data_IF_337410319471
#
_entry.id   IF_337410319471
#
_cell.length_a   1.000
_cell.length_b   1.000
_cell.length_c   1.000
_cell.angle_alpha   90.00
_cell.angle_beta   90.00
_cell.angle_gamma   90.00
#
_symmetry.space_group_name_H-M   'P 1'
#
loop_
_entity.id
_entity.type
_entity.pdbx_description
1 polymer ?
#
# COMPACT_ATOMS: atom_id res chain seq x y z
N UNK A 1 13.34 5.76 2.27
CA UNK A 1 12.79 4.92 0.87
C UNK A 1 11.46 5.47 0.81
N UNK A 2 11.19 5.46 -0.28
CA UNK A 2 9.72 5.68 -0.55
C UNK A 2 8.85 4.01 -0.31
N UNK A 3 7.80 4.20 0.01
CA UNK A 3 6.69 2.98 -0.03
C UNK A 3 6.26 2.80 -1.08
N UNK A 4 7.02 2.88 -2.24
CA UNK A 4 5.68 2.70 -3.13
C UNK A 4 4.44 2.04 -3.24
N UNK A 5 4.63 0.58 -2.78
CA UNK A 5 3.49 -0.07 -2.71
C UNK A 5 2.45 0.77 -1.82
N UNK A 6 2.51 0.95 -0.60
CA UNK A 6 1.34 1.45 0.38
C UNK A 6 0.92 3.17 -0.55
N UNK A 7 2.08 3.54 -1.75
CA UNK A 7 1.13 4.92 -2.17
C UNK A 7 0.20 4.23 -3.36
N UNK A 8 0.75 3.17 -4.03
CA UNK A 8 0.05 3.08 -5.08
C UNK A 8 -1.51 1.53 -4.68
N UNK A 9 -1.46 1.21 -3.25
CA UNK A 9 -2.88 0.68 -2.67
C UNK A 9 -3.40 2.02 -1.93
N UNK A 10 -3.07 3.07 -1.81
CA UNK A 10 -3.51 4.42 -1.27
C UNK A 10 -4.81 4.75 -2.42
N UNK A 11 -3.78 4.68 -3.39
CA UNK A 11 -4.15 5.75 -5.00
C UNK A 11 -5.27 4.42 -5.87
N UNK A 12 -5.20 3.06 -5.32
CA UNK A 12 -5.96 2.17 -6.41
C UNK A 12 -7.64 2.20 -5.30
N UNK A 13 -7.17 2.52 -4.05
CA UNK A 13 -8.56 2.75 -2.96
C UNK A 13 -9.09 4.08 -3.26
N UNK A 14 -8.35 4.77 -3.96
CA UNK A 14 -9.33 6.17 -4.31
C UNK A 14 -8.35 8.10 -3.61
N UNK A 15 -7.92 7.00 -2.42
CA UNK A 15 -7.54 8.03 -1.37
C UNK A 15 -6.20 8.68 -2.69
N UNK A 16 -6.40 10.11 -3.49
CA UNK A 16 -5.67 10.96 -3.96
C UNK A 16 -4.68 12.04 -3.44
N UNK A 17 -5.09 11.80 -2.21
CA UNK A 17 -3.77 12.90 -1.20
C UNK A 17 -3.52 12.13 -0.18
N UNK A 18 -2.01 12.20 0.57
CA UNK A 18 -2.29 12.15 1.96
C UNK A 18 -2.71 12.61 2.91
N UNK A 19 -3.26 13.69 3.03
CA UNK A 19 -4.65 14.35 3.43
C UNK A 19 -5.57 13.53 3.56
N UNK A 20 -6.20 13.18 2.62
CA UNK A 20 -7.27 12.24 2.77
C UNK A 20 -7.54 11.20 3.49
N UNK A 21 -5.82 10.26 3.19
CA UNK A 21 -5.42 9.20 3.88
C UNK A 21 -5.31 9.37 5.50
N UNK A 22 -4.84 10.16 5.83
CA UNK A 22 -4.68 11.18 6.95
C UNK A 22 -6.24 11.20 8.13
N UNK A 23 -6.64 11.74 6.90
CA UNK A 23 -8.29 12.09 7.37
C UNK A 23 -8.98 10.61 7.90
N UNK A 24 -8.92 9.58 6.96
CA UNK A 24 -9.47 8.61 7.23
C UNK A 24 -8.79 7.86 8.36
N UNK A 25 -7.53 7.91 8.85
CA UNK A 25 -7.23 7.31 9.58
C UNK A 25 -7.21 8.13 11.40
N UNK A 26 -7.42 9.25 10.84
CA UNK A 26 -7.82 9.78 12.11
C UNK A 26 -9.63 9.58 12.32
N UNK A 27 -10.15 9.86 11.57
CA UNK A 27 -11.98 9.02 11.72
C UNK A 27 -11.89 7.71 12.72
N UNK A 28 -11.40 6.54 12.18
CA UNK A 28 -10.95 5.14 12.73
C UNK A 28 -10.19 5.45 13.59
N UNK A 29 -9.78 6.35 13.92
CA UNK A 29 -8.90 6.28 15.36
C UNK A 29 -9.96 6.94 16.37
N UNK A 30 -10.83 8.44 15.91
CA UNK A 30 -12.21 8.62 17.05
C UNK A 30 -13.24 7.48 17.34
N UNK A 31 -13.64 6.92 16.11
CA UNK A 31 -14.55 5.95 15.49
C UNK A 31 -13.80 4.70 16.87
N UNK A 32 -12.80 4.27 16.89
CA UNK A 32 -12.94 3.25 18.25
C UNK A 32 -11.80 3.32 19.16
N UNK A 33 -12.22 5.13 19.85
CA UNK A 33 -11.50 5.30 21.00
C UNK A 33 -10.83 5.77 21.09
N UNK A 34 -9.44 5.43 20.24
CA UNK A 34 -8.13 6.02 20.47
C UNK A 34 -8.20 7.55 20.64
N UNK A 35 -7.05 7.79 22.07
CA UNK A 35 -6.82 9.13 22.44
C UNK A 35 -5.67 10.39 21.66
N UNK A 36 -5.05 9.81 20.40
CA UNK A 36 -4.15 10.18 19.56
C UNK A 36 -4.81 11.04 18.33
N UNK A 37 -4.36 12.16 18.07
CA UNK A 37 -4.30 12.50 16.84
C UNK A 37 -3.33 11.91 15.30
N UNK A 38 -4.08 11.73 14.62
CA UNK A 38 -3.10 11.12 13.15
C UNK A 38 -3.19 12.34 12.19
N UNK A 39 -1.87 12.94 12.00
CA UNK A 39 -1.70 13.40 10.82
C UNK A 39 -1.22 12.93 9.77
N UNK A 40 -1.55 14.61 8.71
CA UNK A 40 -0.94 14.45 7.08
C UNK A 40 0.89 13.99 7.46
N UNK A 41 1.37 14.69 8.10
CA UNK A 41 2.69 14.50 8.53
C UNK A 41 3.05 12.62 8.56
N UNK A 42 2.60 12.88 9.72
CA UNK A 42 2.60 11.45 10.10
C UNK A 42 2.26 10.25 8.93
N UNK A 43 1.07 10.35 8.54
CA UNK A 43 0.94 9.33 7.36
C UNK A 43 2.22 9.90 6.12
N UNK A 44 2.70 10.99 5.57
CA UNK A 44 3.76 11.33 4.86
C UNK A 44 4.97 10.26 5.21
N UNK A 45 5.30 10.78 6.73
CA UNK A 45 6.71 9.74 7.21
C UNK A 45 6.62 8.41 7.07
N UNK A 46 5.07 7.78 6.80
CA UNK A 46 4.96 6.25 6.73
C UNK A 46 4.81 6.05 5.07
N UNK A 47 4.25 6.79 4.67
CA UNK A 47 4.13 6.25 3.27
C UNK A 47 5.85 6.63 1.95
N UNK A 48 6.43 7.61 3.09
CA UNK A 48 7.71 7.45 2.77
C UNK A 48 8.44 6.75 3.37
N UNK A 49 8.63 5.64 3.93
CA UNK A 49 9.49 4.61 4.60
C UNK A 49 10.35 5.10 5.74
N UNK A 50 9.55 6.15 6.44
CA UNK A 50 10.46 6.55 7.57
C UNK A 50 10.48 6.08 9.14
N UNK A 51 8.71 5.51 9.27
CA UNK A 51 8.57 5.37 10.28
C UNK A 51 9.15 3.42 10.91
N UNK A 52 10.04 3.25 11.43
CA UNK A 52 10.36 2.06 11.87
C UNK A 52 9.45 1.15 12.55
N UNK A 53 8.38 1.78 13.33
CA UNK A 53 7.55 0.81 14.23
C UNK A 53 6.14 1.20 14.18
N UNK A 54 5.61 0.84 13.21
CA UNK A 54 4.39 1.54 13.00
C UNK A 54 2.47 1.29 14.10
N UNK A 55 2.66 1.89 14.85
CA UNK A 55 1.80 1.76 15.99
C UNK A 55 0.16 0.62 15.54
N UNK A 56 -0.07 -0.33 16.61
CA UNK A 56 -1.11 -1.43 15.87
C UNK A 56 -2.34 -0.38 15.92
N UNK A 57 -2.75 0.16 16.46
CA UNK A 57 -4.45 1.59 15.86
C UNK A 57 -3.95 1.67 14.54
N UNK A 58 -3.01 2.00 13.87
CA UNK A 58 -2.74 2.59 12.23
C UNK A 58 -2.40 1.10 11.31
N UNK A 59 -1.44 0.09 11.86
CA UNK A 59 -1.95 -0.97 11.07
C UNK A 59 -3.35 -1.18 11.36
N UNK A 60 -3.90 -1.76 12.29
CA UNK A 60 -5.43 -1.56 12.12
C UNK A 60 -6.34 -0.91 10.90
N UNK A 61 -6.15 -0.09 11.30
CA UNK A 61 -6.78 1.56 10.53
C UNK A 61 -6.47 1.16 9.11
N UNK A 62 -5.17 0.86 8.77
CA UNK A 62 -4.81 0.95 7.15
C UNK A 62 -5.18 -0.74 6.63
N UNK A 63 -5.35 -1.54 7.59
CA UNK A 63 -5.85 -3.22 7.10
C UNK A 63 -7.54 -3.24 6.91
N UNK A 64 -8.36 -1.94 7.50
CA UNK A 64 -9.83 -1.71 7.21
C UNK A 64 -10.24 -0.89 6.41
N UNK A 65 -9.50 0.34 6.25
CA UNK A 65 -9.20 1.46 5.22
C UNK A 65 -8.67 0.95 3.94
N UNK A 66 -8.33 0.43 3.87
CA UNK A 66 -7.27 0.44 2.26
C UNK A 66 -7.93 -2.18 2.08
N UNK A 67 -8.61 -2.35 3.03
CA UNK A 67 -9.04 -3.58 2.73
C UNK A 67 -7.81 -4.79 2.06
N UNK A 68 -7.09 -4.74 3.20
CA UNK A 68 -5.67 -5.46 2.73
C UNK A 68 -5.24 -5.88 3.99
N UNK A 69 -5.67 -7.37 4.09
CA UNK A 69 -4.89 -7.99 5.40
C UNK A 69 -3.31 -8.43 5.65
N UNK A 70 -2.79 -8.15 4.47
CA UNK A 70 -1.28 -8.17 4.19
C UNK A 70 -0.69 -6.92 4.25
N UNK A 71 -1.55 -5.86 5.64
CA UNK A 71 -0.29 -4.69 5.31
C UNK A 71 0.80 -4.22 5.78
N UNK A 72 0.99 -5.27 6.89
CA UNK A 72 2.19 -5.38 7.47
C UNK A 72 3.43 -6.31 6.18
N UNK A 73 3.69 -6.69 5.00
CA UNK A 73 4.04 -7.08 4.23
C UNK A 73 4.05 -5.70 3.23
N UNK A 74 3.24 -4.92 3.35
CA UNK A 74 3.29 -3.65 2.40
C UNK A 74 4.00 -2.46 3.43
N UNK A 75 3.65 -2.59 4.46
CA UNK A 75 4.37 -1.33 4.97
C UNK A 75 6.12 -2.16 5.44
N UNK A 76 6.54 -3.49 5.94
CA UNK A 76 8.17 -4.19 5.74
C UNK A 76 8.64 -3.75 4.45
N UNK A 77 8.26 -3.03 3.13
CA UNK A 77 8.08 -3.23 1.82
C UNK A 77 9.43 -2.49 1.35
N UNK A 78 8.48 -1.01 2.78
CA UNK A 78 9.45 -0.23 2.32
C UNK A 78 10.71 0.55 2.08
N UNK A 79 11.47 -1.23 3.16
CA UNK A 79 12.65 -1.37 3.23
C UNK A 79 13.23 -2.39 2.67
N UNK A 80 12.41 -3.40 1.47
CA UNK A 80 13.03 -3.74 0.41
C UNK A 80 12.72 -3.51 -0.73
N UNK A 81 12.29 -2.24 -0.76
CA UNK A 81 12.59 -1.89 -2.40
C UNK A 81 14.08 -1.64 -2.52
N UNK A 82 15.10 -1.69 -2.02
CA UNK A 82 16.05 -1.00 -2.47
C UNK A 82 17.33 -1.84 -3.08
N UNK A 83 16.66 -3.20 -3.35
CA UNK A 83 18.10 -4.48 -3.81
C UNK A 83 17.47 -5.18 -4.64
N UNK A 84 16.32 -5.54 -5.38
CA UNK A 84 15.97 -6.11 -6.76
C UNK A 84 14.77 -5.84 -7.72
N UNK A 85 15.24 -4.85 -8.67
CA UNK A 85 14.21 -5.22 -9.48
C UNK A 85 14.13 -6.65 -9.96
N UNK A 86 15.25 -7.13 -10.31
CA UNK A 86 15.23 -8.43 -10.77
C UNK A 86 13.92 -9.36 -9.37
N UNK A 87 14.03 -9.43 -8.54
CA UNK A 87 13.10 -10.24 -7.20
C UNK A 87 11.93 -9.91 -7.71
N UNK A 88 11.38 -8.49 -7.95
CA UNK A 88 9.99 -8.09 -8.72
C UNK A 88 9.63 -8.58 -9.88
N UNK A 89 10.74 -8.76 -10.93
CA UNK A 89 10.44 -9.58 -11.68
C UNK A 89 9.92 -10.69 -11.87
N UNK A 90 11.26 -11.57 -11.10
CA UNK A 90 10.80 -13.18 -10.99
C UNK A 90 9.42 -13.46 -10.03
N UNK A 91 9.23 -12.59 -8.88
CA UNK A 91 7.89 -12.47 -8.37
C UNK A 91 6.21 -12.74 -9.24
N UNK A 92 6.71 -11.16 -10.26
CA UNK A 92 5.34 -10.98 -10.90
C UNK A 92 5.36 -11.97 -12.19
N UNK A 93 6.20 -12.91 -12.36
CA UNK A 93 6.55 -13.96 -13.63
C UNK A 93 5.47 -15.03 -12.86
N UNK A 94 6.40 -15.43 -12.19
CA UNK A 94 5.87 -16.65 -11.19
C UNK A 94 3.90 -16.62 -10.94
N UNK A 95 3.63 -15.54 -10.47
CA UNK A 95 2.59 -14.96 -10.48
C UNK A 95 1.40 -14.63 -11.83
N UNK A 96 1.93 -14.15 -12.62
CA UNK A 96 1.68 -14.85 -13.90
C UNK A 96 1.44 -15.88 -14.73
N UNK A 97 2.59 -17.25 -14.79
CA UNK A 97 2.36 -18.56 -14.53
C UNK A 97 1.02 -19.42 -14.03
N UNK A 98 0.93 -18.93 -13.37
CA UNK A 98 0.09 -19.26 -11.82
C UNK A 98 -1.67 -19.26 -12.43
N UNK A 99 -1.61 -17.85 -13.25
CA UNK A 99 -3.28 -17.64 -13.71
C UNK A 99 -3.62 -18.30 -15.07
N UNK A 100 -4.93 -18.49 -15.13
CA UNK A 100 -5.38 -19.09 -16.05
C UNK A 100 -5.42 -18.03 -17.03
N UNK A 101 -5.55 -18.44 -18.40
CA UNK A 101 -5.69 -17.68 -19.71
C UNK A 101 -6.51 -16.88 -19.61
N UNK A 102 -7.55 -16.80 -19.76
CA UNK A 102 -8.59 -15.69 -19.29
C UNK A 102 -8.04 -14.03 -18.29
N UNK A 103 -7.41 -14.82 -17.28
CA UNK A 103 -6.73 -14.11 -15.97
C UNK A 103 -5.44 -13.08 -16.97
N UNK A 104 -4.69 -14.02 -17.87
CA UNK A 104 -3.57 -13.71 -17.88
C UNK A 104 -3.59 -12.78 -19.07
N UNK A 105 -4.58 -13.29 -20.17
CA UNK A 105 -5.31 -12.02 -20.94
C UNK A 105 -6.05 -10.56 -20.83
N UNK A 106 -6.38 -10.33 -19.50
CA UNK A 106 -6.96 -9.55 -19.14
C UNK A 106 -5.36 -8.97 -18.54
N UNK A 107 -4.73 -9.42 -17.76
CA UNK A 107 -3.35 -8.82 -17.23
C UNK A 107 -3.01 -8.32 -18.61
N UNK A 108 -2.64 -8.82 -19.81
CA UNK A 108 -2.14 -8.57 -20.63
C UNK A 108 -2.30 -7.18 -21.41
N UNK A 109 -4.17 -7.34 -21.57
CA UNK A 109 -4.72 -6.61 -21.88
C UNK A 109 -4.28 -4.57 -21.33
N UNK A 110 -3.93 -4.88 -20.09
CA UNK A 110 -3.98 -3.35 -18.96
C UNK A 110 -2.38 -3.54 -19.22
N UNK A 111 -1.40 -4.00 -19.23
CA UNK A 111 -0.13 -3.85 -19.60
C UNK A 111 -0.14 -2.99 -21.13
N UNK A 112 -0.83 -3.40 -21.76
CA UNK A 112 -0.49 -2.78 -23.34
C UNK A 112 -1.25 -1.20 -23.25
N UNK A 113 -1.98 -0.96 -22.30
CA UNK A 113 -2.71 0.14 -21.79
C UNK A 113 -2.18 0.72 -21.38
N UNK A 114 -0.79 0.44 -21.06
CA UNK A 114 0.09 1.50 -20.01
C UNK A 114 0.87 2.23 -20.97
N UNK A 115 1.43 1.48 -21.73
CA UNK A 115 2.39 1.54 -22.76
C UNK A 115 2.04 2.87 -24.03
N UNK A 116 1.22 3.92 -23.90
CA UNK A 116 0.60 4.60 -24.76
C UNK A 116 1.42 5.77 -24.44
#
# INVERSE_FOLDING_TARGET
MKNIQLKQLRLSKGFKTQQQMANAIQDYVVKHGYAQSYTRTAYTMLENGLVKNVPEYVVKALQDILDTPTIQEVLASAHTISNNRQAMRDALVRKLDALPDEEFEAVLTIVNMLRR
#
